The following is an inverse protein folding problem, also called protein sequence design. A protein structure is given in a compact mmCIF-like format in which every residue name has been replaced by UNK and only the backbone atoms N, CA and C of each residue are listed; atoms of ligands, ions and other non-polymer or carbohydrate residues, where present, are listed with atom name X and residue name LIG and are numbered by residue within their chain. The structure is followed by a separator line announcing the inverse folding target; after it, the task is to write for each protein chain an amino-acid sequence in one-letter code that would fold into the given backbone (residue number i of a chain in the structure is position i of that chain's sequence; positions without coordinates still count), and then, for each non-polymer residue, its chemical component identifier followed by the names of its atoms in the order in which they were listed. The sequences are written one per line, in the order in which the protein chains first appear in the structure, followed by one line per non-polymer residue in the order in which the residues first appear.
data_IF_213521056930
#
_entry.id   IF_213521056930
#
_cell.length_a   1.000
_cell.length_b   1.000
_cell.length_c   1.000
_cell.angle_alpha   90.00
_cell.angle_beta   90.00
_cell.angle_gamma   90.00
#
_symmetry.space_group_name_H-M   'P 1'
#
loop_
_entity.id
_entity.type
_entity.pdbx_description
1 polymer ?
#
# COMPACT_ATOMS: atom_id res chain seq x y z
N UNK A 1 -2.12 -21.81 -56.84
CA UNK A 1 -1.04 -22.31 -56.52
C UNK A 1 -0.08 -21.00 -55.82
N UNK A 2 0.01 -19.69 -56.65
CA UNK A 2 0.72 -18.73 -56.91
C UNK A 2 0.19 -17.64 -55.60
N UNK A 3 -1.34 -17.67 -55.84
CA UNK A 3 -2.47 -16.76 -54.65
C UNK A 3 -2.65 -16.99 -53.34
N UNK A 4 -1.90 -18.59 -53.23
CA UNK A 4 -2.27 -18.88 -51.56
C UNK A 4 -0.75 -18.64 -50.96
N UNK A 5 0.37 -18.30 -51.02
CA UNK A 5 1.64 -18.08 -51.02
C UNK A 5 1.52 -16.00 -50.69
N UNK A 6 0.78 -15.95 -51.46
CA UNK A 6 1.37 -14.45 -51.09
C UNK A 6 0.21 -13.70 -49.95
N UNK A 7 -1.43 -13.79 -49.86
CA UNK A 7 -1.48 -14.02 -48.66
C UNK A 7 -0.98 -14.43 -47.39
N UNK A 8 -0.44 -15.59 -47.29
CA UNK A 8 0.39 -15.88 -46.41
C UNK A 8 1.81 -15.13 -45.62
N UNK A 9 2.14 -14.56 -46.35
CA UNK A 9 3.40 -13.82 -46.43
C UNK A 9 3.25 -12.58 -45.98
N UNK A 10 2.03 -11.90 -46.13
CA UNK A 10 1.20 -10.79 -46.09
C UNK A 10 0.70 -11.02 -44.06
N UNK A 11 0.79 -12.20 -43.50
CA UNK A 11 -0.44 -12.24 -42.38
C UNK A 11 1.02 -12.43 -41.56
N UNK A 12 1.79 -13.03 -41.95
CA UNK A 12 3.54 -13.01 -40.82
C UNK A 12 3.92 -11.60 -40.80
N UNK A 13 3.72 -10.95 -41.98
CA UNK A 13 4.12 -9.61 -41.58
C UNK A 13 3.60 -8.54 -40.72
N UNK A 14 2.43 -8.92 -41.18
CA UNK A 14 1.10 -8.13 -40.01
C UNK A 14 1.33 -8.72 -38.67
N UNK A 15 1.70 -9.60 -37.92
CA UNK A 15 1.69 -10.36 -37.07
C UNK A 15 2.68 -10.31 -36.47
N UNK A 16 4.11 -9.93 -37.01
CA UNK A 16 5.50 -9.67 -36.22
C UNK A 16 5.32 -8.42 -35.94
N UNK A 17 4.63 -7.46 -37.01
CA UNK A 17 4.76 -6.14 -36.90
C UNK A 17 3.69 -5.96 -35.45
N UNK A 18 2.59 -6.37 -35.16
CA UNK A 18 1.55 -6.54 -34.26
C UNK A 18 2.55 -6.69 -32.97
N UNK A 19 3.26 -7.59 -33.06
CA UNK A 19 3.86 -8.09 -31.72
C UNK A 19 5.38 -7.27 -31.62
N UNK A 20 5.80 -7.10 -32.51
CA UNK A 20 6.84 -5.95 -31.96
C UNK A 20 6.86 -4.57 -31.35
N UNK A 21 5.32 -4.21 -31.89
CA UNK A 21 4.66 -3.18 -31.53
C UNK A 21 3.85 -2.92 -29.77
N UNK A 22 4.03 -4.35 -29.58
CA UNK A 22 2.93 -4.75 -28.35
C UNK A 22 4.28 -5.01 -27.26
N UNK A 23 5.44 -5.32 -27.66
CA UNK A 23 6.67 -5.85 -27.10
C UNK A 23 7.23 -4.73 -26.85
N UNK A 24 7.55 -3.94 -27.63
CA UNK A 24 8.24 -2.14 -27.41
C UNK A 24 7.18 -1.19 -26.82
N UNK A 25 5.87 -1.15 -26.78
CA UNK A 25 4.61 -1.01 -25.66
C UNK A 25 4.67 -1.42 -24.35
N UNK A 26 5.64 -2.85 -23.93
CA UNK A 26 5.33 -3.11 -22.96
C UNK A 26 7.14 -2.97 -21.98
N UNK A 27 7.62 -3.13 -22.95
CA UNK A 27 9.10 -2.43 -22.86
C UNK A 27 8.93 -1.51 -22.36
N UNK A 28 8.09 -0.16 -22.62
CA UNK A 28 8.22 1.06 -22.03
C UNK A 28 7.46 1.13 -20.90
N UNK A 29 6.36 0.40 -20.98
CA UNK A 29 5.38 0.86 -19.62
C UNK A 29 5.44 -0.05 -18.14
N UNK A 30 6.11 -1.77 -18.49
CA UNK A 30 6.41 -1.98 -17.67
C UNK A 30 7.15 -1.57 -16.36
N UNK A 31 8.70 -0.69 -16.65
CA UNK A 31 9.46 -0.58 -15.72
C UNK A 31 8.97 0.36 -15.05
N UNK A 32 8.09 1.84 -15.60
CA UNK A 32 7.14 2.62 -14.89
C UNK A 32 6.42 2.08 -13.68
N UNK A 33 5.40 0.74 -14.21
CA UNK A 33 4.97 0.16 -13.15
C UNK A 33 5.39 -0.24 -12.56
N UNK A 34 6.75 -1.00 -12.90
CA UNK A 34 7.40 -1.50 -11.62
C UNK A 34 7.69 -0.83 -10.34
N UNK A 35 8.38 0.29 -11.02
CA UNK A 35 9.12 1.14 -9.90
C UNK A 35 7.90 1.79 -9.04
N UNK A 36 7.08 2.35 -9.82
CA UNK A 36 6.05 2.90 -9.18
C UNK A 36 5.35 2.13 -8.11
N UNK A 37 5.14 0.55 -7.99
CA UNK A 37 4.65 -0.68 -7.12
C UNK A 37 5.61 -0.82 -6.26
N UNK A 38 6.91 -0.31 -6.42
CA UNK A 38 7.56 -0.65 -5.38
C UNK A 38 7.85 0.81 -4.67
N UNK A 39 7.79 1.65 -4.82
CA UNK A 39 7.27 3.00 -4.73
C UNK A 39 6.51 3.12 -3.52
N UNK A 40 4.87 2.38 -4.02
CA UNK A 40 3.63 2.73 -2.88
C UNK A 40 3.65 1.65 -1.94
N UNK A 41 4.87 0.16 -2.24
CA UNK A 41 4.82 -0.44 -1.15
C UNK A 41 6.15 0.22 0.04
N UNK A 42 6.30 0.82 0.21
CA UNK A 42 7.51 1.09 0.40
C UNK A 42 7.08 2.34 1.49
N UNK A 43 6.20 3.34 0.56
CA UNK A 43 4.88 4.47 1.25
C UNK A 43 4.00 3.58 2.42
N UNK A 44 3.15 2.38 2.06
CA UNK A 44 2.29 1.67 3.22
C UNK A 44 3.09 1.10 3.96
N UNK A 45 4.24 0.91 4.07
CA UNK A 45 5.10 0.21 4.60
C UNK A 45 5.19 0.85 5.45
N UNK A 46 6.07 2.42 5.26
CA UNK A 46 6.63 3.54 6.51
C UNK A 46 4.79 4.09 7.35
N UNK A 47 4.00 4.11 6.55
CA UNK A 47 2.59 4.47 6.74
C UNK A 47 1.98 3.58 8.43
N UNK A 48 2.29 2.28 7.88
CA UNK A 48 2.08 0.77 8.70
C UNK A 48 3.09 1.11 9.91
N UNK A 49 3.89 1.56 10.02
CA UNK A 49 4.80 1.97 11.05
C UNK A 49 4.58 3.66 11.48
N UNK A 50 3.96 4.46 11.42
CA UNK A 50 3.58 5.52 11.66
C UNK A 50 3.11 5.63 12.96
N UNK A 51 2.02 4.67 13.45
CA UNK A 51 1.80 4.84 14.88
C UNK A 51 3.00 4.27 15.96
N UNK A 52 4.35 3.55 15.76
CA UNK A 52 5.28 3.45 16.46
C UNK A 52 6.22 4.66 16.28
N UNK A 53 6.28 5.36 15.50
CA UNK A 53 7.23 6.96 15.52
C UNK A 53 6.48 7.64 16.41
N UNK A 54 4.79 7.42 16.74
CA UNK A 54 4.05 8.73 17.13
C UNK A 54 4.18 8.35 18.89
N UNK A 55 4.36 6.87 18.93
CA UNK A 55 4.12 6.49 20.21
C UNK A 55 5.91 6.93 20.93
N UNK A 56 6.90 6.37 20.25
CA UNK A 56 8.28 7.09 20.49
C UNK A 56 8.39 8.33 20.16
N UNK A 57 7.80 9.28 19.58
CA UNK A 57 7.72 10.30 19.64
C UNK A 57 6.90 11.44 21.00
N UNK A 58 5.79 10.71 21.48
CA UNK A 58 5.16 10.84 22.61
C UNK A 58 6.10 10.79 23.90
N UNK A 59 7.31 9.91 24.18
CA UNK A 59 7.66 9.74 25.00
C UNK A 59 8.90 10.36 25.30
N UNK A 60 9.38 10.55 23.84
CA UNK A 60 10.45 11.80 24.05
C UNK A 60 9.62 13.37 24.30
N UNK A 61 8.70 13.42 23.95
CA UNK A 61 7.69 14.81 24.36
C UNK A 61 7.90 15.04 25.83
N UNK A 62 7.33 13.43 26.60
CA UNK A 62 6.94 13.31 27.87
C UNK A 62 7.87 13.67 28.84
N UNK A 63 9.40 13.37 28.44
CA UNK A 63 10.97 13.47 28.76
C UNK A 63 10.97 14.47 28.86
N UNK A 64 10.66 15.85 28.01
CA UNK A 64 10.42 17.18 27.84
C UNK A 64 11.23 17.31 27.31
N UNK A 65 11.61 16.54 25.61
CA UNK A 65 12.11 17.41 24.50
C UNK A 65 10.94 18.03 23.99
N UNK A 66 11.80 18.94 22.72
CA UNK A 66 11.17 19.46 21.65
C UNK A 66 11.13 18.51 20.59
N UNK A 67 9.60 18.79 19.67
CA UNK A 67 9.38 17.56 18.40
C UNK A 67 10.41 18.25 17.13
N UNK A 68 11.26 18.69 17.59
CA UNK A 68 12.50 18.92 16.41
C UNK A 68 13.78 17.92 17.10
N UNK A 69 13.90 17.99 18.56
CA UNK A 69 14.79 17.37 18.99
C UNK A 69 14.49 15.87 19.05
N UNK A 70 13.10 15.40 19.11
CA UNK A 70 12.71 13.91 18.80
C UNK A 70 12.86 13.83 17.81
N UNK A 71 12.41 14.65 16.64
CA UNK A 71 12.42 13.53 15.53
C UNK A 71 14.15 13.50 15.44
N UNK A 72 15.24 14.31 15.42
CA UNK A 72 16.24 14.62 15.49
C UNK A 72 16.87 13.24 15.99
N UNK A 73 16.62 13.01 17.40
CA UNK A 73 16.84 11.61 18.02
C UNK A 73 16.51 10.49 17.41
N UNK A 74 15.63 10.64 16.84
CA UNK A 74 14.33 9.54 16.55
C UNK A 74 15.19 8.95 15.49
N UNK A 75 15.02 10.05 13.98
CA UNK A 75 16.07 9.59 13.00
C UNK A 75 17.21 9.02 13.16
N UNK A 76 18.14 8.69 14.28
CA UNK A 76 19.38 7.67 14.65
C UNK A 76 18.97 6.57 15.16
N UNK A 77 17.90 6.79 15.88
CA UNK A 77 17.68 5.52 16.65
C UNK A 77 16.86 4.74 15.71
N UNK A 78 16.14 4.97 14.50
CA UNK A 78 15.23 4.01 14.10
C UNK A 78 16.17 3.20 12.80
N UNK A 79 17.13 3.74 12.57
CA UNK A 79 17.98 3.18 12.08
C UNK A 79 18.41 2.10 11.98
N UNK A 80 17.98 1.48 13.28
CA UNK A 80 18.60 -0.39 13.49
C UNK A 80 17.34 -0.81 13.60
N UNK A 81 16.10 0.03 13.49
CA UNK A 81 14.58 -0.68 13.61
C UNK A 81 14.34 -1.00 12.18
N UNK A 82 13.96 -0.02 11.31
CA UNK A 82 13.40 0.60 10.07
C UNK A 82 14.34 1.33 9.68
N UNK A 83 15.07 1.21 8.39
CA UNK A 83 16.09 1.88 7.60
C UNK A 83 14.63 2.81 6.75
N UNK A 84 13.76 2.60 6.19
CA UNK A 84 12.94 3.14 5.28
C UNK A 84 12.42 4.82 6.12
N UNK A 85 11.72 3.74 7.29
CA UNK A 85 11.15 4.94 8.36
C UNK A 85 12.40 6.19 8.83
N UNK A 86 13.70 5.80 8.85
CA UNK A 86 14.72 6.08 9.53
C UNK A 86 14.66 7.34 8.42
N UNK A 87 14.64 6.72 7.31
CA UNK A 87 15.32 7.84 6.24
C UNK A 87 14.36 9.06 5.83
N UNK A 88 13.20 8.23 6.17
CA UNK A 88 12.19 9.69 6.32
C UNK A 88 11.84 10.98 7.34
N UNK A 89 11.83 10.13 8.35
CA UNK A 89 12.41 10.90 9.56
C UNK A 89 13.71 11.62 9.81
N UNK A 90 14.54 11.26 8.96
CA UNK A 90 15.75 11.88 8.73
C UNK A 90 15.32 13.01 7.84
N UNK A 91 15.38 13.09 6.80
CA UNK A 91 14.75 14.24 5.92
C UNK A 91 13.76 15.31 6.32
N UNK A 92 13.06 14.53 7.28
CA UNK A 92 11.86 15.60 7.94
C UNK A 92 12.84 16.34 9.15
N UNK A 93 13.71 15.73 9.78
CA UNK A 93 14.15 16.33 10.83
C UNK A 93 14.95 17.60 9.95
N UNK A 94 15.84 17.30 9.04
CA UNK A 94 16.64 18.08 7.85
C UNK A 94 16.33 19.01 7.65
N UNK A 95 14.78 18.61 6.88
CA UNK A 95 14.26 20.08 6.54
C UNK A 95 13.55 20.40 7.50
N UNK A 96 13.50 20.58 8.61
CA UNK A 96 12.37 21.08 9.98
C UNK A 96 13.66 22.15 9.66
N UNK A 97 15.36 21.78 10.17
CA UNK A 97 16.07 22.81 11.08
C UNK A 97 16.22 23.81 9.23
N UNK A 98 15.75 23.60 8.59
CA UNK A 98 16.31 24.76 7.27
C UNK A 98 14.66 25.52 6.94
N UNK A 99 13.82 25.03 6.87
CA UNK A 99 12.41 25.81 6.79
C UNK A 99 11.19 25.89 8.22
N UNK A 100 11.86 25.16 9.10
CA UNK A 100 10.72 25.18 10.29
C UNK A 100 9.93 23.71 9.81
N UNK A 101 9.29 23.82 11.44
CA UNK A 101 8.72 22.58 11.42
C UNK A 101 7.22 22.49 10.97
N UNK A 102 6.86 22.91 11.03
CA UNK A 102 5.48 23.25 10.18
C UNK A 102 5.38 22.94 8.29
N UNK A 103 6.10 23.49 7.87
CA UNK A 103 6.84 22.97 6.69
C UNK A 103 7.30 21.65 6.24
N UNK A 104 8.15 21.32 7.66
CA UNK A 104 8.71 20.34 7.28
C UNK A 104 7.85 18.96 7.76
N UNK A 105 6.62 18.99 7.94
CA UNK A 105 6.08 18.25 8.25
C UNK A 105 4.90 18.25 7.15
N UNK A 106 4.49 18.95 6.45
CA UNK A 106 4.25 19.11 5.20
C UNK A 106 4.47 18.67 3.96
N UNK A 107 6.19 18.93 3.96
CA UNK A 107 7.26 17.98 3.22
C UNK A 107 7.02 16.60 4.04
N UNK A 108 6.70 16.35 4.92
CA UNK A 108 6.72 14.42 5.15
C UNK A 108 5.44 13.87 4.39
N UNK A 109 4.22 14.61 4.34
CA UNK A 109 3.10 14.10 3.50
C UNK A 109 3.58 14.07 2.67
N UNK A 110 4.50 15.08 1.77
CA UNK A 110 4.55 14.56 0.37
C UNK A 110 5.91 13.33 0.01
N UNK A 111 6.22 13.10 1.34
CA UNK A 111 7.21 11.68 0.63
C UNK A 111 6.06 10.68 0.95
N UNK A 112 5.32 11.00 2.30
CA UNK A 112 4.44 9.74 2.30
C UNK A 112 2.82 10.25 1.81
N UNK A 113 2.07 10.11 1.37
CA UNK A 113 0.78 10.77 0.79
C UNK A 113 -0.02 9.41 0.98
N UNK A 114 -0.40 9.26 2.63
CA UNK A 114 -1.00 8.46 2.99
C UNK A 114 -2.17 9.26 3.79
N UNK A 115 -3.16 8.54 4.16
CA UNK A 115 -4.31 9.19 5.02
C UNK A 115 -3.43 9.35 6.56
N UNK A 116 -3.39 8.44 6.92
CA UNK A 116 -2.60 8.49 8.43
C UNK A 116 -1.74 9.51 8.76
N UNK A 117 -0.80 9.83 7.54
CA UNK A 117 0.39 10.89 7.45
C UNK A 117 -0.36 12.10 7.47
N UNK A 118 -1.76 12.39 6.95
CA UNK A 118 -2.31 13.50 6.51
C UNK A 118 -2.50 13.77 8.01
N UNK A 119 -3.56 12.71 8.37
CA UNK A 119 -3.71 12.97 9.79
C UNK A 119 -2.70 13.40 10.92
N UNK A 120 -1.69 13.23 11.00
CA UNK A 120 -0.34 13.26 11.53
C UNK A 120 0.14 14.71 11.46
N UNK A 121 0.26 14.69 9.93
CA UNK A 121 0.45 16.73 10.20
C UNK A 121 -0.24 17.58 10.32
N UNK A 122 -1.37 17.55 10.36
CA UNK A 122 -2.89 18.02 10.72
C UNK A 122 -2.57 18.11 11.94
N UNK A 123 -2.80 17.13 12.29
CA UNK A 123 -2.83 17.21 14.00
C UNK A 123 -2.02 17.98 14.65
N UNK A 124 -0.17 17.57 14.42
CA UNK A 124 0.85 18.14 15.23
C UNK A 124 0.99 19.63 14.38
N UNK A 125 0.63 19.82 13.57
CA UNK A 125 0.76 21.24 13.38
C UNK A 125 -0.60 22.22 13.76
N UNK A 126 -1.59 21.52 13.82
CA UNK A 126 -2.77 22.41 14.93
C UNK A 126 -2.22 22.28 16.43
N UNK A 127 -1.80 21.41 17.03
CA UNK A 127 -1.23 21.37 18.39
C UNK A 127 0.17 22.26 18.43
N UNK A 128 0.89 22.45 17.53
CA UNK A 128 1.89 22.98 17.78
C UNK A 128 1.45 24.69 17.59
N UNK A 129 0.25 25.04 17.02
CA UNK A 129 -0.24 26.50 16.56
C UNK A 129 -1.22 26.90 18.53
N UNK A 130 -1.84 25.94 18.70
CA UNK A 130 -2.64 26.39 19.51
C UNK A 130 -2.29 25.60 20.97
N UNK A 131 -1.14 25.47 20.87
CA UNK A 131 -0.42 24.90 22.56
C UNK A 131 -1.34 23.98 23.26
N UNK A 132 -1.96 22.56 22.60
CA UNK A 132 -2.77 21.97 23.76
C UNK A 132 -1.97 20.62 23.88
N UNK A 133 -2.06 19.98 24.75
CA UNK A 133 -0.87 18.80 25.21
C UNK A 133 -0.64 18.02 23.81
N UNK A 134 0.27 18.52 23.42
CA UNK A 134 1.13 17.53 21.79
C UNK A 134 0.89 15.85 22.26
N UNK A 135 1.75 15.68 23.19
CA UNK A 135 1.57 14.43 23.97
C UNK A 135 0.09 13.36 23.95
N UNK A 136 -0.62 14.29 24.69
CA UNK A 136 -1.96 13.74 24.93
C UNK A 136 -2.71 13.38 23.31
N UNK A 137 -2.32 14.45 22.44
CA UNK A 137 -2.85 14.02 20.66
C UNK A 137 -1.83 13.58 20.26
N UNK A 138 -0.78 13.13 20.27
CA UNK A 138 -0.39 12.00 19.50
C UNK A 138 -0.86 10.91 20.33
N UNK A 139 -0.67 10.30 21.33
CA UNK A 139 -1.42 9.08 21.58
C UNK A 139 -2.47 9.04 21.17
N UNK A 140 -3.21 9.74 21.32
CA UNK A 140 -4.77 9.61 20.56
C UNK A 140 -4.87 9.10 19.29
N UNK A 141 -4.18 9.91 18.63
CA UNK A 141 -3.64 9.51 16.98
C UNK A 141 -3.15 8.34 16.64
N UNK A 142 -2.30 8.06 17.72
CA UNK A 142 -1.31 6.78 17.91
C UNK A 142 -2.41 5.40 18.05
N UNK A 143 -3.58 5.24 18.64
CA UNK A 143 -4.89 4.84 19.23
C UNK A 143 -5.61 5.14 18.09
N UNK A 144 -5.73 6.18 17.16
CA UNK A 144 -7.13 5.94 16.05
C UNK A 144 -6.37 5.66 14.67
N UNK A 145 -5.07 5.64 14.55
CA UNK A 145 -4.69 5.13 13.35
C UNK A 145 -4.15 3.21 13.42
N UNK A 146 -4.02 2.73 14.42
CA UNK A 146 -3.80 1.34 15.31
C UNK A 146 -5.48 0.91 14.78
N UNK A 147 -5.88 1.18 15.20
CA UNK A 147 -7.99 0.96 14.73
C UNK A 147 -8.37 0.99 13.81
N UNK A 148 -8.05 1.94 12.91
CA UNK A 148 -8.59 2.09 11.34
C UNK A 148 -7.31 0.91 10.85
N UNK A 149 -6.32 0.55 11.48
CA UNK A 149 -5.44 -0.62 10.60
C UNK A 149 -6.07 -2.19 11.31
N UNK A 150 -6.60 -2.03 12.31
CA UNK A 150 -7.33 -3.10 12.71
C UNK A 150 -8.60 -3.56 11.53
N UNK A 151 -9.71 -2.33 11.46
CA UNK A 151 -10.54 -2.44 10.66
C UNK A 151 -10.55 -2.59 9.56
N UNK A 152 -9.37 -2.22 9.01
CA UNK A 152 -8.96 -2.24 7.42
C UNK A 152 -8.78 -4.02 7.34
N UNK A 153 -7.72 -4.94 8.06
CA UNK A 153 -7.98 -5.74 8.37
C UNK A 153 -8.80 -6.79 8.25
N UNK A 154 -9.79 -6.20 9.30
CA UNK A 154 -11.07 -7.11 9.54
C UNK A 154 -11.77 -7.09 8.40
N UNK A 155 -11.99 -5.73 7.36
CA UNK A 155 -12.60 -5.74 6.29
C UNK A 155 -12.09 -6.67 4.84
N UNK A 156 -10.75 -7.16 5.17
CA UNK A 156 -9.95 -7.97 4.22
C UNK A 156 -10.67 -9.16 4.77
N UNK A 157 -10.05 -9.16 5.98
CA UNK A 157 -10.84 -11.40 6.35
C UNK A 157 -12.09 -11.08 6.02
N UNK A 158 -13.40 -10.70 6.38
CA UNK A 158 -14.24 -10.91 6.36
C UNK A 158 -14.43 -10.83 4.52
N UNK A 159 -13.96 -10.06 3.60
CA UNK A 159 -13.98 -10.47 2.31
C UNK A 159 -13.23 -11.71 1.57
N UNK A 160 -12.30 -12.74 2.64
CA UNK A 160 -11.74 -13.54 2.34
C UNK A 160 -13.20 -14.89 2.85
N UNK A 161 -13.56 -14.80 3.95
CA UNK A 161 -14.82 -15.64 3.29
C UNK A 161 -16.06 -16.09 2.66
N UNK A 162 -15.81 -15.14 1.93
CA UNK A 162 -16.95 -14.97 0.82
C UNK A 162 -16.24 -15.64 -0.50
N UNK A 163 -14.77 -15.45 -0.47
CA UNK A 163 -13.60 -16.18 -1.44
C UNK A 163 -13.97 -17.63 -1.14
N UNK A 164 -13.77 -17.89 -0.13
CA UNK A 164 -13.81 -19.46 0.75
C UNK A 164 -14.78 -20.55 0.34
N UNK A 165 -16.18 -19.48 0.45
CA UNK A 165 -17.37 -20.17 0.01
C UNK A 165 -17.48 -20.70 -1.47
N UNK A 166 -17.17 -19.71 -2.15
CA UNK A 166 -17.32 -19.90 -3.64
C UNK A 166 -16.85 -21.11 -4.18
N UNK A 167 -15.90 -21.33 -4.27
CA UNK A 167 -15.22 -23.22 -4.69
C UNK A 167 -15.81 -24.26 -4.14
N UNK A 168 -16.17 -23.98 -1.91
CA UNK A 168 -16.81 -24.81 -1.79
C UNK A 168 -18.38 -25.12 -2.41
N UNK A 169 -18.83 -24.39 -3.05
CA UNK A 169 -19.89 -24.37 -3.13
C UNK A 169 -20.53 -25.17 -4.30
N UNK A 170 -19.12 -24.70 -5.13
CA UNK A 170 -18.91 -25.84 -6.81
C UNK A 170 -18.28 -26.80 -6.57
N UNK A 171 -17.43 -27.29 -5.44
CA UNK A 171 -17.47 -28.43 -5.37
C UNK A 171 -18.25 -29.54 -4.66
N UNK A 172 -19.52 -28.56 -3.96
CA UNK A 172 -20.58 -29.73 -3.15
C UNK A 172 -21.69 -29.81 -4.49
N UNK A 173 -21.96 -28.53 -5.61
CA UNK A 173 -22.84 -28.78 -6.80
C UNK A 173 -22.68 -29.51 -7.51
N UNK A 174 -21.18 -29.25 -8.11
CA UNK A 174 -20.89 -30.33 -9.35
C UNK A 174 -21.31 -32.06 -9.19
N UNK A 175 -20.71 -32.60 -8.06
CA UNK A 175 -21.00 -34.13 -7.97
C UNK A 175 -22.38 -34.37 -7.86
N UNK A 176 -23.34 -33.29 -6.89
CA UNK A 176 -24.65 -33.87 -6.96
C UNK A 176 -25.16 -33.75 -8.12
N UNK A 177 -25.09 -32.49 -9.02
CA UNK A 177 -25.68 -31.92 -10.54
C UNK A 177 -25.23 -33.82 -11.07
N UNK A 178 -24.16 -34.10 -11.08
CA UNK A 178 -23.55 -35.47 -11.98
C UNK A 178 -24.34 -36.71 -10.88
N UNK A 179 -24.38 -36.50 -10.18
CA UNK A 179 -25.68 -38.33 -8.91
C UNK A 179 -26.81 -38.15 -9.59
N UNK A 180 -27.84 -37.00 -9.83
CA UNK A 180 -28.88 -37.06 -10.31
C UNK A 180 -29.26 -37.54 -11.89
N UNK A 181 -27.93 -35.98 -12.79
CA UNK A 181 -28.12 -36.59 -14.19
C UNK A 181 -27.96 -38.01 -14.42
N UNK A 182 -27.03 -38.90 -13.17
CA UNK A 182 -26.94 -40.33 -14.42
C UNK A 182 -27.17 -41.22 -14.33
N UNK A 183 -28.49 -41.36 -13.49
CA UNK A 183 -29.65 -42.41 -14.20
C UNK A 183 -30.09 -41.93 -14.85
N UNK A 184 -30.90 -40.46 -15.41
CA UNK A 184 -31.67 -40.36 -16.35
C UNK A 184 -30.76 -40.38 -17.79
N UNK A 185 -29.60 -40.30 -17.50
CA UNK A 185 -28.84 -40.70 -19.02
C UNK A 185 -28.49 -42.16 -19.22
N UNK A 186 -28.22 -43.36 -18.01
CA UNK A 186 -28.62 -44.16 -17.93
C UNK A 186 -29.68 -44.97 -18.79
N UNK A 187 -30.95 -44.23 -18.36
CA UNK A 187 -32.28 -45.14 -18.83
C UNK A 187 -32.15 -44.34 -20.44
N UNK A 188 -31.62 -43.36 -20.95
CA UNK A 188 -32.04 -42.80 -21.96
C UNK A 188 -31.23 -43.96 -22.98
N UNK A 189 -29.69 -44.02 -22.48
CA UNK A 189 -29.03 -45.19 -23.35
C UNK A 189 -28.87 -46.46 -23.50
N UNK A 190 -29.96 -46.88 -21.98
CA UNK A 190 -30.51 -48.39 -22.61
C UNK A 190 -31.73 -48.72 -22.45
#
# INVERSE_FOLDING_TARGET
FIGYSYIQGEMEFSSAFISFSLSMLVCLIAPDMYISSRGNANVRHVSSRLPFLLDLMNVCVHTGMTLEASLDYLSNELKTVDENLAYVVKKTSERAKIVGLDRALTEFYDLVPTTEAQSFVMTLTQSLKYGSSVGAVLASLASDIREINMLELEEKIGKMGAKMSIPMIAFIMIPIVVLIAAPGIMRMLG
#
